data_IF_406230478089
#
_entry.id   IF_406230478089
#
_cell.length_a   1.000
_cell.length_b   1.000
_cell.length_c   1.000
_cell.angle_alpha   90.00
_cell.angle_beta   90.00
_cell.angle_gamma   90.00
#
_symmetry.space_group_name_H-M   'P 1'
#
loop_
_entity.id
_entity.type
_entity.pdbx_description
1 polymer ?
#
# COMPACT_ATOMS: atom_id res chain seq x y z
N UNK A 1 20.90 -7.42 9.07
CA UNK A 1 19.62 -7.23 10.15
C UNK A 1 18.34 -7.28 9.36
N UNK A 2 17.71 -8.40 9.62
CA UNK A 2 16.63 -8.03 8.92
C UNK A 2 15.37 -7.08 9.54
N UNK A 3 14.92 -6.27 8.87
CA UNK A 3 14.12 -4.62 9.62
C UNK A 3 12.66 -5.61 10.15
N UNK A 4 12.53 -6.34 9.29
CA UNK A 4 11.04 -7.47 9.88
C UNK A 4 10.80 -8.00 11.45
N UNK A 5 12.12 -8.06 11.91
CA UNK A 5 12.20 -8.92 13.25
C UNK A 5 12.38 -7.64 14.16
N UNK A 6 12.09 -6.61 14.37
CA UNK A 6 12.19 -5.59 14.85
C UNK A 6 10.69 -5.32 15.39
N UNK A 7 9.70 -5.44 14.43
CA UNK A 7 8.64 -4.89 14.47
C UNK A 7 7.46 -5.57 15.39
N UNK A 8 7.93 -6.97 15.38
CA UNK A 8 6.94 -7.77 15.89
C UNK A 8 6.94 -8.02 17.53
N UNK A 9 8.68 -7.43 17.79
CA UNK A 9 8.79 -7.66 18.79
C UNK A 9 8.41 -6.20 19.76
N UNK A 10 8.02 -5.32 19.02
CA UNK A 10 6.96 -4.02 19.56
C UNK A 10 5.96 -4.57 20.21
N UNK A 11 5.32 -5.14 19.64
CA UNK A 11 4.02 -5.27 20.09
C UNK A 11 3.91 -6.66 21.20
N UNK A 12 5.16 -7.40 21.03
CA UNK A 12 5.26 -8.34 22.02
C UNK A 12 5.80 -7.92 23.34
N UNK A 13 6.96 -7.06 23.64
CA UNK A 13 7.45 -6.23 24.72
C UNK A 13 6.36 -5.52 25.05
N UNK A 14 5.53 -4.55 24.53
CA UNK A 14 4.35 -3.78 25.01
C UNK A 14 3.49 -4.71 25.67
N UNK A 15 3.28 -5.57 25.39
CA UNK A 15 2.33 -6.87 25.93
C UNK A 15 2.61 -7.45 27.26
N UNK A 16 4.39 -7.58 27.26
CA UNK A 16 5.07 -8.33 28.54
C UNK A 16 5.12 -7.22 28.99
N UNK A 17 5.58 -5.99 29.30
CA UNK A 17 5.12 -4.66 29.99
C UNK A 17 3.93 -4.39 30.56
N UNK A 18 2.75 -4.47 30.00
CA UNK A 18 1.53 -4.33 30.02
C UNK A 18 0.65 -5.27 30.09
N UNK A 19 0.54 -6.19 31.04
CA UNK A 19 -0.01 -7.72 31.44
C UNK A 19 -1.43 -7.57 31.60
N UNK A 20 -1.93 -6.42 31.86
CA UNK A 20 -3.58 -6.07 32.37
C UNK A 20 -4.11 -5.74 30.97
N UNK A 21 -3.35 -5.32 29.84
CA UNK A 21 -3.85 -4.90 28.49
C UNK A 21 -4.65 -5.97 27.92
N UNK A 22 -5.86 -5.41 27.53
CA UNK A 22 -6.54 -5.74 26.82
C UNK A 22 -6.17 -6.89 25.39
N UNK A 23 -5.96 -8.73 25.79
CA UNK A 23 -5.12 -9.05 24.82
C UNK A 23 -5.91 -9.49 22.91
N UNK A 24 -7.13 -9.02 23.06
CA UNK A 24 -7.93 -8.61 21.88
C UNK A 24 -7.47 -6.98 21.04
N UNK A 25 -6.36 -7.40 20.02
CA UNK A 25 -6.30 -6.53 19.23
C UNK A 25 -6.73 -6.09 17.96
N UNK A 26 -7.18 -4.54 17.75
CA UNK A 26 -7.31 -4.16 16.15
C UNK A 26 -6.78 -3.35 15.60
N UNK A 27 -6.05 -4.00 14.55
CA UNK A 27 -4.75 -3.28 13.72
C UNK A 27 -5.60 -2.47 12.89
N UNK A 28 -4.98 -1.09 12.92
CA UNK A 28 -5.62 0.10 12.32
C UNK A 28 -4.59 1.18 11.17
N UNK A 29 -5.00 0.92 10.13
CA UNK A 29 -3.84 1.48 9.05
C UNK A 29 -4.25 2.55 8.26
N UNK A 30 -3.89 3.73 8.14
CA UNK A 30 -4.49 4.78 7.13
C UNK A 30 -3.47 4.95 6.18
N UNK A 31 -3.56 5.91 4.79
CA UNK A 31 -2.92 5.81 3.91
C UNK A 31 -1.22 4.84 3.57
N UNK A 32 -0.45 5.44 3.67
CA UNK A 32 0.72 4.41 3.78
C UNK A 32 1.34 3.29 5.02
N UNK A 33 0.37 3.86 6.03
CA UNK A 33 0.34 3.02 6.90
C UNK A 33 -0.90 1.54 7.24
N UNK A 34 -1.26 2.10 6.31
CA UNK A 34 -2.04 0.35 5.98
C UNK A 34 -1.22 -0.44 5.22
N UNK A 35 -0.15 -0.53 4.17
CA UNK A 35 0.82 -1.97 3.84
C UNK A 35 1.33 -2.09 5.35
N UNK A 36 1.73 -1.64 6.22
CA UNK A 36 2.40 -1.83 7.09
C UNK A 36 1.68 -2.37 7.85
N UNK A 37 0.28 -2.07 8.17
CA UNK A 37 -0.57 -2.80 9.07
C UNK A 37 -1.28 -4.14 8.25
N UNK A 38 -1.55 -4.27 6.78
CA UNK A 38 -1.27 -5.68 6.18
C UNK A 38 -0.20 -6.92 6.32
N UNK A 39 1.20 -6.30 6.23
CA UNK A 39 2.03 -7.20 6.26
C UNK A 39 2.14 -6.97 7.54
N UNK A 40 2.16 -6.33 8.84
CA UNK A 40 1.98 -7.01 10.09
C UNK A 40 0.69 -8.35 10.76
N UNK A 41 -0.21 -7.99 10.09
CA UNK A 41 -1.58 -9.21 10.19
C UNK A 41 -1.40 -10.02 9.66
N UNK A 42 -0.41 -10.17 8.44
CA UNK A 42 -0.46 -11.31 7.79
C UNK A 42 0.79 -12.33 8.35
N UNK A 43 1.51 -11.66 8.56
CA UNK A 43 2.83 -11.88 10.03
C UNK A 43 2.46 -12.68 10.64
N UNK A 44 1.48 -11.82 11.66
CA UNK A 44 1.17 -12.24 12.84
C UNK A 44 -0.34 -13.62 12.63
N UNK A 45 -0.91 -13.03 11.61
CA UNK A 45 -1.94 -14.84 11.10
C UNK A 45 -1.01 -15.80 10.78
N UNK A 46 0.43 -15.64 10.29
CA UNK A 46 1.05 -16.86 9.72
C UNK A 46 1.60 -17.78 11.19
N UNK A 47 2.01 -16.44 11.89
CA UNK A 47 2.86 -16.76 13.51
C UNK A 47 2.10 -16.50 14.06
N UNK A 48 1.35 -17.29 15.15
CA UNK A 48 0.30 -16.08 16.53
C UNK A 48 1.12 -16.50 17.61
N UNK A 49 0.74 -15.12 18.06
CA UNK A 49 1.49 -15.16 19.03
C UNK A 49 1.04 -15.01 20.62
N UNK A 50 0.94 -16.05 21.27
CA UNK A 50 0.22 -16.37 22.50
C UNK A 50 -0.22 -15.43 23.44
N UNK A 51 0.58 -14.02 23.17
CA UNK A 51 -0.11 -12.90 23.98
C UNK A 51 -0.48 -12.01 23.27
N UNK A 52 -1.27 -11.93 22.01
CA UNK A 52 -1.72 -10.74 21.28
C UNK A 52 -2.72 -11.61 20.23
N UNK A 53 -4.18 -11.67 20.61
CA UNK A 53 -5.52 -11.92 19.77
C UNK A 53 -5.76 -11.21 18.91
N UNK A 54 -5.37 -11.17 17.90
CA UNK A 54 -6.16 -10.31 16.89
C UNK A 54 -7.50 -10.56 16.28
N UNK A 55 -8.49 -9.37 16.65
CA UNK A 55 -9.78 -9.83 16.51
C UNK A 55 -10.14 -9.03 15.16
N UNK A 56 -9.64 -7.65 14.21
CA UNK A 56 -9.40 -7.83 12.93
C UNK A 56 -8.25 -7.19 12.69
N UNK A 57 -8.78 -6.41 11.40
CA UNK A 57 -7.65 -5.50 10.65
C UNK A 57 -8.66 -4.50 10.02
N UNK A 58 -8.46 -2.87 9.94
CA UNK A 58 -8.84 -2.28 9.54
C UNK A 58 -8.16 -1.30 8.82
N UNK A 59 -8.38 -1.32 7.17
CA UNK A 59 -7.44 -0.06 6.53
C UNK A 59 -8.88 0.47 5.83
N UNK A 60 -7.92 2.41 6.00
CA UNK A 60 -9.02 3.30 5.58
C UNK A 60 -8.25 4.40 4.79
N UNK A 61 -8.63 4.11 3.53
CA UNK A 61 -7.91 4.95 2.14
C UNK A 61 -6.45 4.80 2.46
N UNK A 62 -5.93 3.37 2.23
CA UNK A 62 -5.11 2.76 2.44
C UNK A 62 -3.88 2.43 1.04
N UNK A 63 -2.77 2.82 0.95
CA UNK A 63 -2.09 2.34 -0.06
C UNK A 63 -1.85 0.51 -0.20
N UNK A 64 -2.59 -0.34 -0.25
CA UNK A 64 -2.18 -1.89 0.03
C UNK A 64 -1.62 -2.68 -1.09
N UNK A 65 -2.22 -1.95 -1.93
CA UNK A 65 -1.90 -2.27 -4.00
C UNK A 65 -1.66 -0.60 -4.62
N UNK A 66 -0.62 -0.07 -4.63
CA UNK A 66 -0.02 0.73 -5.86
C UNK A 66 -0.80 0.84 -7.19
N UNK A 67 -1.45 -0.52 -7.87
CA UNK A 67 -1.61 -0.72 -8.97
C UNK A 67 -3.20 -0.24 -8.70
N UNK A 68 -3.77 -0.82 -7.57
CA UNK A 68 -5.41 -0.77 -7.91
C UNK A 68 -5.40 1.10 -7.20
N UNK A 69 -4.49 1.22 -6.74
CA UNK A 69 -4.45 2.71 -6.65
C UNK A 69 -4.75 4.06 -7.71
N UNK A 70 -3.78 3.58 -8.13
CA UNK A 70 -3.50 3.89 -9.37
C UNK A 70 -5.02 4.16 -10.54
N UNK A 71 -5.35 2.49 -10.90
CA UNK A 71 -6.36 2.66 -11.67
C UNK A 71 -7.59 3.08 -11.55
N UNK A 72 -7.79 2.85 -9.68
CA UNK A 72 -8.55 3.79 -8.61
C UNK A 72 -9.53 5.47 -9.28
N UNK A 73 -7.59 6.07 -9.33
CA UNK A 73 -7.50 7.82 -9.81
C UNK A 73 -8.17 7.73 -11.05
N UNK A 74 -7.94 6.72 -12.07
CA UNK A 74 -8.75 6.58 -13.39
C UNK A 74 -9.82 7.00 -13.69
N UNK A 75 -9.92 5.91 -12.79
CA UNK A 75 -11.79 5.78 -12.60
C UNK A 75 -12.59 6.51 -12.26
N UNK A 76 -12.34 7.29 -10.94
CA UNK A 76 -12.47 8.52 -10.89
C UNK A 76 -12.82 9.92 -11.41
N UNK A 77 -11.04 9.98 -12.00
CA UNK A 77 -11.24 11.05 -13.07
C UNK A 77 -12.67 11.26 -13.70
N UNK A 78 -12.47 9.56 -14.67
CA UNK A 78 -13.76 9.27 -15.99
C UNK A 78 -15.01 9.56 -15.17
N UNK A 79 -15.41 8.77 -14.05
CA UNK A 79 -16.71 8.92 -13.52
C UNK A 79 -17.58 9.64 -12.67
N UNK A 80 -16.49 10.89 -12.52
CA UNK A 80 -16.50 11.99 -11.62
C UNK A 80 -16.47 13.59 -12.94
N UNK A 81 -15.90 13.16 -14.26
CA UNK A 81 -15.37 13.95 -15.31
C UNK A 81 -14.56 15.15 -15.05
N UNK A 82 -13.97 14.80 -13.70
CA UNK A 82 -12.31 15.53 -13.18
C UNK A 82 -11.72 16.06 -14.68
N UNK A 83 -11.66 15.23 -15.58
CA UNK A 83 -10.50 15.27 -16.99
C UNK A 83 -11.57 15.58 -18.10
N UNK A 84 -11.06 15.65 -19.14
CA UNK A 84 -11.69 15.50 -20.71
C UNK A 84 -11.35 13.88 -21.03
N UNK A 85 -12.30 12.94 -21.86
CA UNK A 85 -12.53 11.86 -22.08
C UNK A 85 -11.00 11.43 -22.68
N UNK A 86 -10.21 12.52 -23.50
CA UNK A 86 -8.96 12.39 -24.18
C UNK A 86 -7.75 12.49 -23.38
N UNK A 87 -7.75 13.16 -22.48
CA UNK A 87 -6.74 13.36 -21.21
C UNK A 87 -7.13 11.63 -20.14
N UNK A 88 -8.08 11.03 -19.78
CA UNK A 88 -8.62 10.09 -19.04
C UNK A 88 -7.99 8.93 -20.56
N UNK A 89 -8.66 8.81 -20.86
CA UNK A 89 -7.54 7.85 -22.12
C UNK A 89 -6.41 7.72 -22.63
N UNK A 90 -5.91 8.40 -22.21
CA UNK A 90 -4.33 8.92 -22.14
C UNK A 90 -3.61 8.05 -21.15
N UNK A 91 -4.35 8.61 -19.91
CA UNK A 91 -3.50 8.30 -18.20
C UNK A 91 -3.85 6.89 -18.39
N UNK A 92 -5.00 5.60 -19.01
CA UNK A 92 -5.11 4.46 -19.00
C UNK A 92 -4.26 3.80 -19.94
N UNK A 93 -3.89 4.76 -20.53
CA UNK A 93 -2.64 4.00 -21.97
C UNK A 93 -1.38 3.95 -20.75
N UNK A 94 -0.87 5.36 -20.43
CA UNK A 94 0.23 5.49 -19.75
C UNK A 94 0.38 4.39 -18.44
N UNK A 95 -1.09 3.96 -17.98
CA UNK A 95 -1.07 3.36 -17.22
C UNK A 95 -0.51 2.08 -17.43
N UNK A 96 -0.47 1.21 -18.39
CA UNK A 96 -0.01 -0.13 -18.84
C UNK A 96 1.23 0.03 -18.71
N UNK A 97 2.27 1.08 -19.17
CA UNK A 97 3.69 1.31 -18.71
C UNK A 97 3.54 0.86 -17.44
N UNK A 98 2.89 1.55 -16.04
CA UNK A 98 3.18 1.41 -15.02
C UNK A 98 2.99 0.31 -14.25
N UNK A 99 1.74 -0.36 -15.07
CA UNK A 99 1.78 -1.75 -14.36
C UNK A 99 2.87 -2.80 -14.56
N UNK A 100 3.41 -2.52 -16.13
CA UNK A 100 4.75 -3.58 -16.44
C UNK A 100 5.83 -3.03 -15.33
N UNK A 101 6.00 -1.81 -15.45
CA UNK A 101 7.40 -1.33 -14.28
C UNK A 101 6.94 -1.76 -12.72
N UNK A 102 5.29 -1.93 -12.28
CA UNK A 102 5.11 -2.59 -11.05
C UNK A 102 5.76 -3.95 -10.81
N UNK A 103 5.22 -5.04 -11.92
CA UNK A 103 5.99 -5.94 -12.15
C UNK A 103 7.02 -6.70 -12.32
N UNK A 104 8.44 -5.23 -12.87
CA UNK A 104 9.79 -5.16 -12.60
C UNK A 104 10.13 -5.27 -11.13
N UNK A 105 9.59 -4.10 -10.49
CA UNK A 105 9.52 -3.73 -8.92
C UNK A 105 9.83 -5.11 -7.71
N UNK A 106 8.30 -6.40 -8.03
CA UNK A 106 8.10 -7.39 -7.65
C UNK A 106 8.94 -8.59 -8.06
N UNK A 107 9.85 -8.43 -9.53
CA UNK A 107 10.52 -9.26 -10.03
C UNK A 107 11.31 -10.54 -9.45
N UNK A 108 11.65 -10.26 -8.24
CA UNK A 108 12.44 -11.15 -6.95
C UNK A 108 11.59 -12.19 -6.71
N UNK A 109 9.92 -12.01 -6.55
CA UNK A 109 9.24 -12.72 -6.33
C UNK A 109 8.08 -12.77 -5.39
N UNK A 110 7.27 -13.38 -5.29
CA UNK A 110 6.62 -13.31 -4.03
C UNK A 110 6.60 -13.60 -2.20
N UNK A 111 6.48 -12.56 -1.45
CA UNK A 111 7.69 -12.44 -0.28
C UNK A 111 9.02 -12.22 -0.31
N UNK A 112 9.57 -11.78 -1.36
CA UNK A 112 11.20 -11.15 -1.28
C UNK A 112 11.28 -9.94 -1.51
N UNK A 113 12.20 -9.14 -1.02
CA UNK A 113 12.51 -7.46 -1.46
C UNK A 113 12.27 -7.25 -2.30
N UNK A 114 11.30 -5.65 -2.69
CA UNK A 114 11.23 -5.53 -4.48
C UNK A 114 12.54 -5.08 -4.40
N UNK A 115 12.84 -5.10 -6.25
CA UNK A 115 13.67 -3.94 -6.44
C UNK A 115 14.19 -2.87 -6.50
N UNK A 116 14.62 -2.11 -5.36
CA UNK A 116 14.71 -0.43 -5.37
C UNK A 116 14.55 0.45 -6.31
N UNK A 117 15.59 -0.28 -7.33
CA UNK A 117 15.71 0.99 -8.59
C UNK A 117 14.69 0.83 -9.48
N UNK A 118 13.87 -0.60 -9.61
CA UNK A 118 12.53 -0.46 -10.51
C UNK A 118 11.49 -0.08 -10.03
N UNK A 119 11.16 0.00 -8.58
CA UNK A 119 10.63 0.70 -7.80
C UNK A 119 10.40 1.81 -7.97
N UNK A 120 11.50 2.16 -7.87
CA UNK A 120 11.39 3.90 -8.38
C UNK A 120 10.96 4.24 -9.06
N UNK A 121 11.42 3.70 -10.54
CA UNK A 121 10.87 4.03 -11.12
C UNK A 121 9.34 3.89 -11.99
N UNK A 122 8.89 2.62 -11.16
CA UNK A 122 7.53 2.58 -11.29
C UNK A 122 6.67 3.49 -10.67
N UNK A 123 7.05 3.98 -9.43
CA UNK A 123 6.31 5.45 -8.79
C UNK A 123 6.33 6.07 -9.69
N UNK A 124 7.37 6.90 -10.32
CA UNK A 124 7.56 8.16 -11.09
C UNK A 124 6.71 7.73 -12.46
N UNK A 125 6.94 6.68 -12.93
CA UNK A 125 5.56 6.16 -14.30
C UNK A 125 4.72 6.25 -13.74
N UNK A 126 4.01 5.69 -12.81
CA UNK A 126 2.78 5.63 -12.63
C UNK A 126 1.98 6.84 -12.11
N UNK A 127 2.65 8.07 -11.08
CA UNK A 127 2.65 9.34 -10.27
C UNK A 127 2.61 10.43 -11.79
N UNK A 128 3.31 9.96 -12.65
CA UNK A 128 3.08 11.23 -14.14
C UNK A 128 2.31 10.80 -14.59
N UNK A 129 1.70 9.44 -14.96
CA UNK A 129 0.38 8.99 -15.53
C UNK A 129 -0.54 9.11 -14.82
N UNK A 130 -0.65 9.66 -13.66
CA UNK A 130 -1.89 9.72 -13.10
C UNK A 130 -2.40 11.14 -12.11
N UNK A 131 -1.50 10.98 -11.67
CA UNK A 131 -1.65 12.60 -10.15
C UNK A 131 -1.10 13.54 -11.29
N UNK A 132 0.25 14.01 -11.91
CA UNK A 132 0.54 14.82 -12.62
C UNK A 132 -0.69 15.39 -13.51
N UNK A 133 -1.46 14.26 -14.22
CA UNK A 133 -2.61 15.34 -15.00
C UNK A 133 -3.79 16.27 -14.44
N UNK A 134 -4.27 15.66 -13.07
CA UNK A 134 -5.50 15.73 -12.08
C UNK A 134 -5.00 17.19 -11.37
N UNK A 135 -3.43 17.27 -10.99
CA UNK A 135 -2.60 18.72 -10.05
C UNK A 135 -2.41 19.14 -10.96
N UNK A 136 -2.74 19.58 -12.44
CA UNK A 136 -2.45 20.37 -13.34
C UNK A 136 -4.00 21.05 -13.77
N UNK A 137 -4.75 20.22 -13.71
CA UNK A 137 -6.12 20.47 -13.55
C UNK A 137 -6.88 21.33 -12.55
N UNK A 138 -6.43 21.04 -11.20
CA UNK A 138 -6.31 21.73 -10.09
C UNK A 138 -6.00 23.19 -9.81
N UNK A 139 -5.17 23.24 -10.48
CA UNK A 139 -4.20 24.49 -11.11
C UNK A 139 -4.60 25.63 -11.78
N UNK A 140 -5.86 25.07 -13.00
CA UNK A 140 -6.36 25.75 -14.23
C UNK A 140 -7.45 26.24 -13.58
#
# INVERSE_FOLDING_TARGET
>A
MDSSSCRVDVITKFTQQNPTFNRNVHLVGTSSSAAFVAMLAARLAAKPQPQVHIVGVMLISGVVSPIGIYRGAVRMADARHLLPKEEVSKMTADLQQCDTQIGQCNSNGPGKPPISAFCNRAVKTCDDATLNPLEKKKRS
#
